data_IF_691209678683
#
_entry.id   IF_691209678683
#
_cell.length_a   1.000
_cell.length_b   1.000
_cell.length_c   1.000
_cell.angle_alpha   90.00
_cell.angle_beta   90.00
_cell.angle_gamma   90.00
#
_symmetry.space_group_name_H-M   'P 1'
#
loop_
_entity.id
_entity.type
_entity.pdbx_description
1 polymer ?
#
# COMPACT_ATOMS: atom_id res chain seq x y z
N UNK A 1 -1.15 -22.69 -5.59
CA UNK A 1 -1.37 -22.70 -3.84
C UNK A 1 -1.20 -21.51 -3.60
N UNK A 2 -1.24 -20.12 -3.84
CA UNK A 2 -1.08 -18.65 -3.50
C UNK A 2 -2.53 -18.15 -2.96
N UNK A 3 -4.05 -18.53 -3.93
CA UNK A 3 -5.21 -18.09 -3.19
C UNK A 3 -5.76 -18.14 -2.00
N UNK A 4 -5.10 -19.64 -1.73
CA UNK A 4 -5.92 -19.94 0.09
C UNK A 4 -5.33 -19.18 1.11
N UNK A 5 -3.98 -18.90 1.19
CA UNK A 5 -3.01 -18.04 1.82
C UNK A 5 -3.55 -16.33 1.51
N UNK A 6 -3.84 -16.21 0.55
CA UNK A 6 -4.29 -14.40 1.01
C UNK A 6 -5.13 -14.41 1.15
N UNK A 7 -6.69 -15.88 0.95
CA UNK A 7 -7.76 -15.36 1.28
C UNK A 7 -7.97 -15.30 3.06
N UNK A 8 -7.31 -16.17 3.23
CA UNK A 8 -7.07 -16.70 5.19
C UNK A 8 -6.51 -14.71 5.69
N UNK A 9 -5.90 -14.76 4.99
CA UNK A 9 -4.66 -13.54 5.67
C UNK A 9 -5.89 -12.37 5.14
N UNK A 10 -6.35 -12.17 4.12
CA UNK A 10 -7.50 -11.24 3.53
C UNK A 10 -8.65 -11.16 5.47
N UNK A 11 -9.11 -12.49 5.48
CA UNK A 11 -10.29 -12.60 6.65
C UNK A 11 -9.69 -12.57 7.53
N UNK A 12 -8.93 -12.44 8.17
CA UNK A 12 -8.38 -12.54 9.34
C UNK A 12 -7.91 -10.81 9.80
N UNK A 13 -7.34 -9.95 8.22
CA UNK A 13 -7.26 -8.75 8.61
C UNK A 13 -8.56 -7.74 8.83
N UNK A 14 -9.65 -7.99 8.38
CA UNK A 14 -11.07 -7.70 8.04
C UNK A 14 -11.41 -7.61 10.00
N UNK A 15 -10.72 -8.51 10.63
CA UNK A 15 -11.61 -8.95 12.10
C UNK A 15 -10.72 -7.72 12.79
N UNK A 16 -9.70 -7.14 12.48
CA UNK A 16 -8.89 -5.88 12.98
C UNK A 16 -9.20 -4.72 12.32
N UNK A 17 -9.04 -3.77 13.20
CA UNK A 17 -9.45 -2.44 13.18
C UNK A 17 -8.65 -1.89 11.99
N UNK A 18 -9.31 -1.40 10.92
CA UNK A 18 -9.00 -1.02 9.49
C UNK A 18 -6.81 -0.13 9.63
N UNK A 19 -7.27 0.47 10.71
CA UNK A 19 -5.65 1.73 10.84
C UNK A 19 -4.65 0.61 11.68
N UNK A 20 -5.07 -0.33 12.33
CA UNK A 20 -4.28 -1.11 12.71
C UNK A 20 -4.15 -2.76 11.86
N UNK A 21 -4.89 -2.74 10.98
CA UNK A 21 -4.98 -3.58 10.01
C UNK A 21 -3.46 -3.10 9.10
N UNK A 22 -4.01 -2.27 8.79
CA UNK A 22 -2.71 -0.84 7.98
C UNK A 22 -1.61 -0.78 8.14
N UNK A 23 -1.13 -0.33 9.29
CA UNK A 23 0.25 -0.63 10.44
C UNK A 23 0.82 -1.94 10.23
N UNK A 24 0.06 -3.06 10.29
CA UNK A 24 0.20 -4.84 10.23
C UNK A 24 0.94 -4.72 8.83
N UNK A 25 0.11 -4.51 7.97
CA UNK A 25 0.37 -4.81 6.30
C UNK A 25 2.11 -3.54 6.45
N UNK A 26 2.37 -2.87 6.57
CA UNK A 26 2.98 -2.06 6.50
C UNK A 26 4.67 -2.39 7.37
N UNK A 27 4.38 -2.89 8.56
CA UNK A 27 5.05 -3.60 9.78
C UNK A 27 5.53 -5.37 8.60
N UNK A 28 4.67 -6.14 8.32
CA UNK A 28 4.89 -7.33 7.45
C UNK A 28 6.00 -7.32 6.57
N UNK A 29 5.71 -5.73 5.26
CA UNK A 29 6.39 -5.59 4.57
C UNK A 29 7.57 -5.11 5.16
N UNK A 30 8.01 -4.37 5.98
CA UNK A 30 9.17 -4.08 6.81
C UNK A 30 10.00 -5.34 7.33
N UNK A 31 9.52 -6.12 7.31
CA UNK A 31 10.06 -7.74 7.86
C UNK A 31 11.60 -8.22 7.00
N UNK A 32 10.69 -8.25 5.47
CA UNK A 32 11.35 -8.30 4.69
C UNK A 32 10.77 -9.90 4.45
N UNK A 33 10.07 -10.80 5.07
CA UNK A 33 9.75 -12.01 5.00
C UNK A 33 8.19 -12.11 4.48
N UNK A 34 7.84 -11.12 3.52
CA UNK A 34 6.94 -11.28 2.10
C UNK A 34 7.56 -11.87 1.19
N UNK A 35 7.08 -13.21 0.49
CA UNK A 35 7.78 -13.17 -0.73
C UNK A 35 7.81 -12.35 -1.88
N UNK A 36 8.71 -12.59 -2.44
CA UNK A 36 9.15 -11.13 -3.67
C UNK A 36 8.28 -11.96 -4.72
N UNK A 37 7.05 -10.88 -5.40
CA UNK A 37 6.26 -11.24 -6.42
C UNK A 37 7.16 -11.10 -7.61
N UNK A 38 7.93 -11.72 -8.22
CA UNK A 38 8.49 -11.61 -9.64
C UNK A 38 7.46 -11.79 -10.63
N UNK A 39 6.69 -9.99 -11.31
CA UNK A 39 6.26 -10.19 -12.21
C UNK A 39 7.00 -10.19 -12.93
N UNK A 40 6.78 -11.16 -14.15
CA UNK A 40 7.67 -11.13 -15.69
C UNK A 40 7.86 -9.98 -16.42
N UNK A 41 8.83 -9.38 -16.20
CA UNK A 41 9.35 -8.25 -17.13
C UNK A 41 8.31 -8.05 -18.79
N UNK A 42 7.14 -7.10 -18.42
CA UNK A 42 6.72 -7.66 -20.09
C UNK A 42 6.78 -5.99 -21.09
N UNK A 43 7.76 -5.91 -21.87
CA UNK A 43 8.00 -4.60 -22.49
C UNK A 43 6.73 -3.86 -22.86
N UNK A 44 5.66 -4.68 -23.49
CA UNK A 44 4.53 -3.87 -23.97
C UNK A 44 3.56 -3.25 -21.77
N UNK A 45 4.14 -3.32 -21.16
CA UNK A 45 3.39 -2.68 -20.10
C UNK A 45 4.50 -1.69 -19.77
N UNK A 46 5.70 -1.55 -19.97
CA UNK A 46 6.80 -0.07 -20.20
C UNK A 46 6.32 1.00 -21.13
N UNK A 47 6.03 1.92 -19.00
CA UNK A 47 6.09 3.63 -20.54
C UNK A 47 6.95 4.38 -19.88
N UNK A 48 7.19 5.34 -20.31
CA UNK A 48 8.24 6.48 -20.39
C UNK A 48 7.26 7.66 -20.13
N UNK A 49 7.41 8.63 -18.78
CA UNK A 49 6.29 9.31 -19.06
C UNK A 49 7.48 10.76 -18.25
N UNK A 50 7.55 11.55 -18.97
CA UNK A 50 8.49 12.98 -18.28
C UNK A 50 9.85 12.42 -18.43
N UNK A 51 10.45 11.62 -19.00
CA UNK A 51 11.48 11.13 -18.95
C UNK A 51 11.71 10.05 -18.17
N UNK A 52 11.09 10.01 -17.18
CA UNK A 52 11.19 8.60 -16.15
C UNK A 52 10.73 7.46 -17.23
N UNK A 53 11.47 6.57 -16.75
CA UNK A 53 10.91 5.00 -17.24
C UNK A 53 10.17 4.16 -16.17
N UNK A 54 8.50 3.69 -16.63
CA UNK A 54 8.14 3.08 -15.58
C UNK A 54 7.72 1.51 -16.22
N UNK A 55 8.67 0.29 -15.42
CA UNK A 55 8.46 -0.81 -15.82
C UNK A 55 6.60 -1.71 -15.93
N UNK A 56 5.94 -0.92 -15.46
CA UNK A 56 4.35 -1.20 -15.70
C UNK A 56 3.85 -0.17 -15.18
N UNK A 57 2.47 0.06 -15.51
CA UNK A 57 1.31 0.83 -15.44
C UNK A 57 0.63 1.08 -13.67
N UNK A 58 1.04 -0.31 -13.00
CA UNK A 58 0.07 -0.42 -11.97
C UNK A 58 1.19 0.45 -10.77
N UNK A 59 0.98 0.75 -9.80
CA UNK A 59 1.59 1.75 -8.94
C UNK A 59 1.25 1.54 -7.69
N UNK A 60 1.47 2.08 -6.33
CA UNK A 60 0.98 2.46 -5.11
C UNK A 60 0.46 3.87 -5.21
N UNK A 61 -0.80 4.12 -5.07
CA UNK A 61 -1.21 5.29 -4.51
C UNK A 61 -0.34 5.78 -3.40
N UNK A 62 -0.78 7.26 -2.98
CA UNK A 62 -0.27 7.98 -2.05
C UNK A 62 -1.34 7.61 -0.71
N UNK A 63 -1.21 7.67 0.49
CA UNK A 63 -1.54 7.32 1.82
C UNK A 63 -1.46 6.07 2.11
N UNK A 64 -0.68 5.04 1.40
CA UNK A 64 -0.40 3.57 1.75
C UNK A 64 0.73 3.77 2.49
N UNK A 65 2.07 4.41 2.02
CA UNK A 65 3.35 4.31 2.72
C UNK A 65 3.39 5.95 3.08
N UNK A 66 2.78 6.72 4.03
CA UNK A 66 3.17 8.26 4.14
C UNK A 66 4.01 8.19 4.76
N UNK A 67 5.39 7.63 5.01
CA UNK A 67 6.35 8.13 5.57
C UNK A 67 7.65 7.65 5.25
N UNK A 68 7.20 6.81 3.99
CA UNK A 68 8.65 6.30 3.33
C UNK A 68 9.02 4.97 3.67
N UNK A 69 8.13 4.38 4.39
CA UNK A 69 8.86 3.50 5.43
C UNK A 69 9.13 1.92 4.25
N UNK A 70 8.40 1.66 3.00
CA UNK A 70 8.59 0.54 2.82
C UNK A 70 8.37 0.80 1.40
N UNK A 71 8.95 1.48 0.20
CA UNK A 71 8.78 1.76 -0.90
C UNK A 71 9.60 0.45 -1.71
N UNK A 72 10.57 -0.01 -1.58
CA UNK A 72 11.73 -0.96 -2.04
C UNK A 72 10.34 -2.17 -1.56
N UNK A 73 10.39 -2.62 -0.41
CA UNK A 73 9.48 -3.87 -0.28
C UNK A 73 8.24 -3.94 -1.33
N UNK A 74 7.70 -2.29 -1.60
CA UNK A 74 6.47 -2.49 -2.72
C UNK A 74 7.09 -2.61 -4.38
N UNK A 75 7.69 -1.83 -5.15
CA UNK A 75 8.52 -2.60 -5.79
C UNK A 75 8.64 -3.98 -5.72
N UNK A 76 9.56 -4.68 -4.65
CA UNK A 76 9.56 -6.43 -4.79
C UNK A 76 8.10 -7.05 -5.07
N UNK A 77 6.85 -6.26 -4.76
CA UNK A 77 5.47 -6.90 -5.02
C UNK A 77 5.43 -6.69 -6.35
N UNK A 78 5.84 -6.86 -7.14
CA UNK A 78 5.60 -5.86 -8.65
C UNK A 78 4.85 -4.71 -8.84
N UNK A 79 4.83 -3.77 -7.84
CA UNK A 79 4.26 -2.12 -8.46
C UNK A 79 5.43 -2.00 -9.53
N UNK A 80 5.66 -0.78 -10.46
CA UNK A 80 5.86 -0.32 -11.40
C UNK A 80 6.92 0.92 -10.68
N UNK A 81 5.84 1.82 -9.77
CA UNK A 81 6.44 3.12 -9.02
C UNK A 81 5.28 2.28 -7.86
N UNK A 82 5.41 3.58 -6.84
CA UNK A 82 4.88 3.96 -5.64
C UNK A 82 5.29 5.36 -5.30
N UNK A 83 3.89 5.78 -4.49
CA UNK A 83 3.83 6.87 -4.59
C UNK A 83 3.44 7.23 -2.64
N UNK A 84 4.84 7.91 -1.83
CA UNK A 84 4.56 8.32 -0.33
C UNK A 84 4.11 9.86 -0.39
N UNK A 85 3.33 9.33 1.04
CA UNK A 85 3.53 10.83 1.64
C UNK A 85 2.02 10.53 1.88
N UNK A 86 1.58 12.10 2.24
CA UNK A 86 1.56 13.13 1.41
C UNK A 86 2.88 13.73 2.50
N UNK A 87 3.84 14.27 1.96
CA UNK A 87 4.79 15.12 3.25
C UNK A 87 4.60 16.19 3.43
N UNK A 88 4.46 16.31 4.62
CA UNK A 88 4.50 18.15 5.60
C UNK A 88 5.42 18.22 5.80
N UNK A 89 5.86 19.63 6.19
CA UNK A 89 7.01 20.20 6.40
C UNK A 89 6.97 19.91 8.01
N UNK A 90 6.30 19.44 8.82
CA UNK A 90 6.11 18.93 10.09
C UNK A 90 5.19 17.75 10.44
N UNK A 91 5.65 17.06 10.89
CA UNK A 91 4.89 15.72 11.33
C UNK A 91 3.20 16.27 11.95
N UNK A 92 2.43 15.34 11.27
CA UNK A 92 1.26 15.24 12.42
C UNK A 92 0.02 14.73 12.65
N UNK A 93 -0.55 14.31 13.59
CA UNK A 93 -1.14 13.37 13.69
C UNK A 93 -2.19 13.32 13.24
N UNK A 94 -2.94 14.40 12.14
CA UNK A 94 -3.94 13.78 11.41
C UNK A 94 -5.53 13.92 12.42
N UNK A 95 -6.23 13.57 11.59
CA UNK A 95 -7.68 13.92 12.43
C UNK A 95 -8.05 12.56 13.73
N UNK A 96 -8.84 12.87 14.91
CA UNK A 96 -9.34 11.87 16.00
C UNK A 96 -9.34 10.61 15.25
N UNK A 97 -9.34 9.37 15.74
CA UNK A 97 -9.63 8.19 15.50
C UNK A 97 -11.36 7.90 16.43
N UNK A 98 -12.37 7.17 15.47
CA UNK A 98 -11.87 6.28 14.30
C UNK A 98 -12.07 7.44 12.94
N UNK A 99 -11.36 6.96 11.75
CA UNK A 99 -10.64 8.02 10.72
C UNK A 99 -10.79 7.02 9.50
N UNK A 100 -10.69 5.68 9.45
CA UNK A 100 -10.22 4.77 8.45
C UNK A 100 -11.87 3.94 8.78
N UNK A 101 -12.51 3.85 7.73
CA UNK A 101 -13.67 3.44 7.62
C UNK A 101 -14.14 1.94 6.54
N UNK A 102 -14.29 0.84 6.92
CA UNK A 102 -15.07 -0.18 5.52
C UNK A 102 -15.81 -0.13 5.01
N UNK A 103 -16.27 -0.18 3.62
CA UNK A 103 -17.55 -0.76 3.08
C UNK A 103 -17.33 -2.01 2.50
N UNK A 104 -17.99 -2.65 3.53
CA UNK A 104 -17.45 -4.41 3.06
C UNK A 104 -18.58 -4.99 2.05
N UNK A 105 -19.81 -4.18 1.68
CA UNK A 105 -20.60 -4.51 0.98
C UNK A 105 -20.31 -4.20 -0.58
N UNK A 106 -19.74 -2.51 -0.39
CA UNK A 106 -19.54 -1.83 -1.44
C UNK A 106 -17.78 -2.46 -2.19
N UNK A 107 -16.99 -2.89 -1.42
CA UNK A 107 -16.05 -3.30 -1.66
C UNK A 107 -15.00 -1.68 -1.72
N UNK A 108 -15.36 -1.09 -0.91
CA UNK A 108 -14.81 0.31 -0.47
C UNK A 108 -14.08 0.63 0.78
N UNK A 109 -13.48 1.75 0.85
CA UNK A 109 -13.04 2.52 1.74
C UNK A 109 -13.33 3.69 1.67
N UNK A 110 -13.46 4.59 3.03
CA UNK A 110 -13.65 6.13 3.51
C UNK A 110 -12.51 6.13 4.36
N UNK A 111 -11.94 7.45 4.23
CA UNK A 111 -10.96 7.49 5.88
C UNK A 111 -11.38 9.55 5.55
N UNK A 112 -11.18 9.48 7.32
CA UNK A 112 -10.51 11.43 7.19
C UNK A 112 -8.92 11.58 7.84
N UNK A 113 -8.08 10.80 7.70
CA UNK A 113 -7.03 10.74 7.98
C UNK A 113 -6.37 12.50 8.34
N UNK A 114 -6.75 13.43 7.68
CA UNK A 114 -6.41 14.46 7.72
C UNK A 114 -4.84 14.79 7.51
N UNK A 115 -3.84 14.42 6.57
CA UNK A 115 -2.63 14.42 6.03
C UNK A 115 -1.85 13.94 7.54
N UNK A 116 -2.28 12.89 8.41
CA UNK A 116 -1.37 12.29 9.12
C UNK A 116 0.04 11.67 8.97
N UNK A 117 1.03 12.14 8.95
CA UNK A 117 2.62 11.49 9.14
C UNK A 117 3.62 11.72 9.95
#
# INVERSE_FOLDING_TARGET
MSGLFSSIGRKGLFLVDPEKAHGLSVAALKSGFLPTCMVPHDPRLQQTVAGLVFPNPLGMAAGYDKNAEVPGPLLRLGFGFTEIGTVTPRGQSGNPKPRIFRLVEDEGVINRLGFNN
#
